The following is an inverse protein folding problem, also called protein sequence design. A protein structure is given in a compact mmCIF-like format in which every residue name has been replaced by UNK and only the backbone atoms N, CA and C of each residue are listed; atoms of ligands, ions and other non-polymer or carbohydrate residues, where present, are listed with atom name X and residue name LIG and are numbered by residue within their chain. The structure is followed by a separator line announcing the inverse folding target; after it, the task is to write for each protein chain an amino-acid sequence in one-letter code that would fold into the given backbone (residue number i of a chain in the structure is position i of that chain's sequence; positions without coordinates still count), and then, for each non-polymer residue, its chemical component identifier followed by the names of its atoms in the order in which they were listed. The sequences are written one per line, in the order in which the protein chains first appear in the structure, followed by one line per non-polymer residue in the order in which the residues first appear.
data_IF_767990300346
#
_entry.id   IF_767990300346
#
_cell.length_a   1.000
_cell.length_b   1.000
_cell.length_c   1.000
_cell.angle_alpha   90.00
_cell.angle_beta   90.00
_cell.angle_gamma   90.00
#
_symmetry.space_group_name_H-M   'P 1'
#
loop_
_entity.id
_entity.type
_entity.pdbx_description
1 polymer ?
#
# COMPACT_ATOMS: atom_id res chain seq x y z
N UNK A 1 -18.38 -9.06 -11.61
CA UNK A 1 -16.62 -8.38 -11.65
C UNK A 1 -16.56 -7.20 -11.25
N UNK A 2 -16.85 -6.46 -10.43
CA UNK A 2 -17.56 -5.16 -10.82
C UNK A 2 -17.28 -4.09 -10.53
N UNK A 3 -16.64 -4.77 -8.65
CA UNK A 3 -15.70 -3.99 -7.72
C UNK A 3 -14.43 -3.73 -8.47
N UNK A 4 -13.68 -4.86 -9.31
CA UNK A 4 -12.62 -4.54 -10.60
C UNK A 4 -12.74 -3.89 -11.98
N UNK A 5 -13.48 -3.86 -12.26
CA UNK A 5 -14.53 -3.16 -13.42
C UNK A 5 -14.31 -1.58 -13.04
N UNK A 6 -14.80 -1.76 -12.36
CA UNK A 6 -15.27 -0.38 -12.09
C UNK A 6 -14.09 0.52 -10.93
N UNK A 7 -13.12 -0.42 -9.76
CA UNK A 7 -12.01 0.29 -9.69
C UNK A 7 -10.94 0.30 -10.51
N UNK A 8 -11.01 -0.05 -11.78
CA UNK A 8 -10.72 0.52 -13.05
C UNK A 8 -10.33 1.80 -13.61
N UNK A 9 -11.78 1.89 -13.45
CA UNK A 9 -12.44 3.26 -14.83
C UNK A 9 -12.26 4.09 -13.29
N UNK A 10 -12.58 4.19 -11.97
CA UNK A 10 -12.57 5.45 -11.17
C UNK A 10 -11.06 5.68 -10.50
N UNK A 11 -10.10 5.03 -11.29
CA UNK A 11 -8.69 4.92 -10.81
C UNK A 11 -8.43 5.66 -12.60
N UNK A 12 -8.89 5.35 -13.58
CA UNK A 12 -8.81 5.79 -15.22
C UNK A 12 -9.02 7.45 -15.11
N UNK A 13 -10.48 7.92 -14.69
CA UNK A 13 -11.72 8.54 -14.12
C UNK A 13 -10.50 9.78 -13.42
N UNK A 14 -10.18 9.56 -12.25
CA UNK A 14 -9.20 9.69 -10.77
C UNK A 14 -7.77 10.37 -11.74
N UNK A 15 -7.21 9.97 -12.12
CA UNK A 15 -5.48 9.66 -13.14
C UNK A 15 -5.88 10.79 -14.09
N UNK A 16 -6.66 10.78 -15.03
CA UNK A 16 -6.79 11.99 -15.79
C UNK A 16 -7.26 13.44 -15.45
N UNK A 17 -8.25 13.42 -14.27
CA UNK A 17 -8.68 14.45 -13.68
C UNK A 17 -7.00 15.16 -12.69
N UNK A 18 -6.42 14.18 -11.95
CA UNK A 18 -4.99 14.20 -11.25
C UNK A 18 -4.17 15.12 -12.47
N UNK A 19 -4.35 14.61 -13.67
CA UNK A 19 -3.10 14.83 -14.21
C UNK A 19 -3.15 15.94 -14.88
N UNK A 20 -4.30 16.72 -14.93
CA UNK A 20 -5.00 17.60 -15.80
C UNK A 20 -4.67 18.69 -14.59
N UNK A 21 -4.72 18.87 -13.08
CA UNK A 21 -4.76 19.47 -12.16
C UNK A 21 -3.02 19.77 -11.79
N UNK A 22 -2.12 18.89 -12.23
CA UNK A 22 -1.05 18.88 -11.94
C UNK A 22 -0.08 19.44 -13.14
N UNK A 23 -0.57 19.36 -13.76
CA UNK A 23 -0.50 19.54 -15.62
C UNK A 23 -0.83 20.83 -15.02
N UNK A 24 -2.33 21.91 -15.14
CA UNK A 24 -2.58 22.95 -14.47
C UNK A 24 -1.56 24.29 -13.67
N UNK A 25 -0.73 23.56 -12.43
CA UNK A 25 -0.05 24.08 -11.23
C UNK A 25 1.56 23.82 -12.41
N UNK A 26 2.00 23.15 -12.54
CA UNK A 26 3.25 22.60 -12.99
C UNK A 26 3.82 23.50 -14.55
N UNK A 27 2.55 23.85 -15.61
CA UNK A 27 2.80 23.68 -16.73
C UNK A 27 3.66 23.02 -17.74
N UNK A 28 3.82 21.81 -17.10
CA UNK A 28 4.74 20.91 -17.47
C UNK A 28 4.02 20.15 -18.78
N UNK A 29 4.21 19.47 -19.60
CA UNK A 29 3.94 18.18 -20.88
C UNK A 29 3.80 17.18 -20.02
N UNK A 30 4.70 16.61 -19.17
CA UNK A 30 4.60 15.44 -18.57
C UNK A 30 4.88 15.09 -17.19
N UNK A 31 3.83 15.81 -16.28
CA UNK A 31 4.46 15.74 -15.16
C UNK A 31 5.26 14.37 -14.15
N UNK A 32 4.63 13.11 -15.12
CA UNK A 32 5.24 12.22 -14.57
C UNK A 32 6.96 11.96 -14.60
N UNK A 33 6.99 12.85 -15.76
CA UNK A 33 8.63 12.67 -15.93
C UNK A 33 9.50 13.21 -14.94
N UNK A 34 10.59 12.17 -14.20
CA UNK A 34 11.27 12.40 -12.99
C UNK A 34 12.06 13.79 -13.43
N UNK A 35 12.87 13.64 -14.38
CA UNK A 35 13.88 14.82 -14.74
C UNK A 35 12.88 16.46 -15.45
N UNK A 36 11.81 15.98 -15.64
CA UNK A 36 10.93 17.43 -16.11
C UNK A 36 10.39 18.11 -14.47
N UNK A 37 9.70 17.22 -13.24
CA UNK A 37 9.74 17.59 -11.93
C UNK A 37 11.08 17.82 -11.57
N UNK A 38 11.94 17.57 -11.40
CA UNK A 38 13.04 18.03 -11.01
C UNK A 38 13.21 19.19 -11.39
N UNK A 39 13.92 19.59 -12.86
CA UNK A 39 13.70 21.18 -13.24
C UNK A 39 12.37 22.21 -12.67
N UNK A 40 11.57 21.79 -12.63
CA UNK A 40 10.18 22.06 -11.90
C UNK A 40 10.59 22.54 -10.51
N UNK A 41 10.85 21.81 -9.95
CA UNK A 41 11.37 22.10 -8.07
C UNK A 41 12.44 22.88 -7.68
N UNK A 42 13.23 22.51 -9.12
CA UNK A 42 14.62 23.67 -8.65
C UNK A 42 14.53 25.11 -9.10
N UNK A 43 13.51 25.12 -10.10
CA UNK A 43 13.42 26.88 -10.62
C UNK A 43 12.57 27.05 -9.64
N UNK A 44 11.56 26.19 -8.75
CA UNK A 44 10.64 26.70 -7.55
C UNK A 44 11.75 26.65 -6.31
N UNK A 45 13.44 26.36 -6.37
CA UNK A 45 13.79 27.00 -5.18
C UNK A 45 13.86 25.51 -4.47
N UNK A 46 13.47 24.48 -4.83
CA UNK A 46 13.46 22.96 -4.26
C UNK A 46 14.31 21.83 -4.71
N UNK A 47 15.23 21.83 -4.10
CA UNK A 47 16.40 20.93 -5.04
C UNK A 47 16.20 19.15 -4.30
N UNK A 48 16.04 18.52 -5.06
CA UNK A 48 15.80 17.24 -4.66
C UNK A 48 16.40 16.18 -5.22
N UNK A 49 17.50 15.30 -4.60
CA UNK A 49 17.81 14.21 -5.27
C UNK A 49 16.84 12.70 -6.09
N UNK A 50 15.93 12.72 -5.34
CA UNK A 50 15.30 11.60 -5.70
C UNK A 50 13.76 12.04 -5.27
N UNK A 51 12.79 11.91 -6.57
CA UNK A 51 11.17 11.94 -6.47
C UNK A 51 11.16 10.66 -5.74
N UNK A 52 11.18 10.04 -4.73
CA UNK A 52 10.87 8.58 -4.09
C UNK A 52 9.84 9.18 -2.84
N UNK A 53 8.83 7.70 -2.63
CA UNK A 53 7.85 8.17 -1.65
C UNK A 53 8.10 9.05 -0.42
N UNK A 54 9.59 8.13 0.27
CA UNK A 54 9.85 8.50 1.60
C UNK A 54 10.22 10.25 1.62
N UNK A 55 10.95 10.33 0.86
CA UNK A 55 11.58 11.63 0.29
C UNK A 55 10.47 12.48 0.45
N UNK A 56 9.85 12.77 -0.85
CA UNK A 56 8.88 13.47 -1.05
C UNK A 56 7.87 13.75 -0.19
N UNK A 57 7.57 12.07 0.87
CA UNK A 57 6.30 12.79 1.57
C UNK A 57 7.33 13.30 3.61
N UNK A 58 8.30 13.36 3.43
CA UNK A 58 9.51 14.07 4.40
C UNK A 58 9.03 15.22 4.40
N UNK A 59 9.38 16.23 2.92
CA UNK A 59 9.56 17.13 2.19
C UNK A 59 8.01 18.04 2.42
N UNK A 60 6.97 17.08 2.36
CA UNK A 60 5.72 17.54 2.57
C UNK A 60 5.93 17.75 4.06
N UNK A 61 5.92 16.86 5.14
CA UNK A 61 5.56 17.02 6.46
C UNK A 61 6.56 18.37 7.28
N UNK A 62 7.75 18.68 6.18
CA UNK A 62 8.57 19.69 6.94
C UNK A 62 8.23 21.02 6.32
N UNK A 63 7.38 21.47 4.94
CA UNK A 63 6.54 22.47 5.00
C UNK A 63 5.78 22.87 6.03
N UNK A 64 5.70 24.12 6.57
CA UNK A 64 4.58 24.77 7.45
C UNK A 64 2.99 24.42 6.35
N UNK A 65 2.11 24.50 7.76
CA UNK A 65 0.72 24.10 7.45
C UNK A 65 -0.39 25.25 6.92
N UNK A 66 0.62 26.31 6.91
CA UNK A 66 0.06 27.93 6.17
C UNK A 66 1.33 28.41 5.08
N UNK A 67 1.66 28.21 4.62
CA UNK A 67 2.27 28.15 2.85
C UNK A 67 1.97 26.78 1.82
N UNK A 68 0.26 27.77 1.61
CA UNK A 68 -0.61 27.00 0.78
C UNK A 68 0.12 27.03 -0.63
N UNK A 69 1.50 26.38 -0.66
CA UNK A 69 2.05 26.56 -1.93
C UNK A 69 2.12 25.36 -2.97
N UNK A 70 1.54 25.91 -4.10
CA UNK A 70 1.77 25.30 -5.42
C UNK A 70 2.96 24.17 -5.54
N UNK A 71 4.02 24.18 -5.06
CA UNK A 71 4.83 22.82 -4.48
C UNK A 71 4.48 21.62 -3.60
N UNK A 72 3.54 22.09 -2.87
CA UNK A 72 3.05 20.64 -1.85
C UNK A 72 1.83 20.40 -2.43
N UNK A 73 1.38 21.12 -3.20
CA UNK A 73 0.17 20.50 -3.94
C UNK A 73 0.49 19.58 -4.82
N UNK A 74 1.54 20.28 -5.63
CA UNK A 74 2.24 19.43 -7.03
C UNK A 74 2.87 17.99 -6.33
N UNK A 75 3.70 17.96 -5.46
CA UNK A 75 4.04 16.75 -4.26
C UNK A 75 3.22 15.92 -3.93
N UNK A 76 1.85 16.21 -3.67
CA UNK A 76 0.96 15.49 -2.91
C UNK A 76 0.12 14.75 -4.06
N UNK A 77 -0.41 15.62 -5.36
CA UNK A 77 -0.80 15.11 -6.60
C UNK A 77 0.44 13.79 -7.51
N UNK A 78 1.47 14.15 -7.17
CA UNK A 78 2.18 13.05 -7.48
C UNK A 78 2.71 11.52 -6.64
N UNK A 79 2.57 12.08 -5.66
CA UNK A 79 2.11 10.90 -4.93
C UNK A 79 1.35 10.09 -4.97
N UNK A 80 -0.11 10.64 -5.45
CA UNK A 80 -1.48 10.23 -5.82
C UNK A 80 -0.71 9.52 -7.05
N UNK A 81 -0.63 9.92 -7.73
CA UNK A 81 -0.14 9.48 -9.58
C UNK A 81 0.87 8.58 -9.69
N UNK A 82 1.40 8.87 -8.69
CA UNK A 82 2.56 7.37 -8.33
C UNK A 82 2.03 5.97 -7.73
N UNK A 83 0.56 5.96 -7.69
CA UNK A 83 0.44 4.90 -6.87
C UNK A 83 -0.11 3.54 -8.23
N UNK A 84 0.72 2.63 -7.40
CA UNK A 84 0.52 1.58 -8.82
C UNK A 84 -0.12 0.42 -8.58
N UNK A 85 -0.61 0.25 -7.50
CA UNK A 85 -1.32 -0.94 -6.71
C UNK A 85 -2.44 -0.73 -7.42
N UNK A 86 -3.00 0.00 -8.18
CA UNK A 86 -4.42 -0.45 -8.70
C UNK A 86 -3.64 -0.76 -9.97
N UNK A 87 -2.68 -1.10 -10.34
CA UNK A 87 -2.38 -2.45 -11.38
C UNK A 87 -2.79 -3.48 -10.93
N UNK A 88 -3.13 -3.60 -9.81
CA UNK A 88 -3.75 -4.91 -9.51
C UNK A 88 -4.73 -5.85 -9.79
N UNK A 89 -5.89 -4.69 -10.01
CA UNK A 89 -6.95 -5.21 -10.35
C UNK A 89 -6.68 -5.06 -12.28
N UNK A 90 -5.77 -4.73 -12.75
CA UNK A 90 -6.02 -5.19 -14.08
C UNK A 90 -5.41 -6.55 -14.43
N UNK A 91 -4.72 -6.96 -13.03
CA UNK A 91 -4.37 -8.67 -13.14
C UNK A 91 -5.07 -9.17 -12.57
N UNK A 92 -6.21 -8.72 -11.83
CA UNK A 92 -6.82 -10.04 -11.54
C UNK A 92 -8.13 -10.10 -12.56
N UNK A 93 -8.46 -9.00 -13.51
CA UNK A 93 -9.04 -8.82 -14.87
C UNK A 93 -8.60 -10.12 -15.76
N UNK A 94 -7.36 -9.86 -15.81
CA UNK A 94 -6.39 -10.90 -16.58
C UNK A 94 -6.51 -12.30 -16.67
N UNK A 95 -6.66 -12.16 -15.36
CA UNK A 95 -6.29 -13.78 -14.33
C UNK A 95 -7.23 -14.22 -14.16
N UNK A 96 -8.63 -14.12 -14.10
CA UNK A 96 -10.18 -14.34 -14.35
C UNK A 96 -10.26 -15.84 -15.36
N UNK A 97 -10.64 -16.81 -14.51
CA UNK A 97 -10.85 -18.07 -15.37
C UNK A 97 -12.39 -17.71 -15.81
N UNK A 98 -12.78 -18.93 -16.75
CA UNK A 98 -14.37 -19.10 -17.62
C UNK A 98 -15.26 -19.16 -16.32
N UNK A 99 -14.78 -19.90 -15.27
CA UNK A 99 -15.46 -20.19 -14.29
C UNK A 99 -15.33 -19.02 -12.78
N UNK A 100 -14.79 -17.59 -13.17
CA UNK A 100 -14.96 -16.51 -12.48
C UNK A 100 -14.05 -16.48 -10.76
N UNK A 101 -13.15 -17.49 -11.12
CA UNK A 101 -12.25 -17.75 -10.96
C UNK A 101 -10.58 -17.67 -10.62
N UNK A 102 -9.75 -16.92 -10.07
CA UNK A 102 -8.46 -16.80 -10.42
C UNK A 102 -7.11 -17.86 -10.03
N UNK A 103 -7.02 -18.94 -11.05
CA UNK A 103 -6.32 -20.03 -10.21
C UNK A 103 -4.23 -19.81 -10.85
N UNK A 104 -3.95 -20.84 -10.32
CA UNK A 104 -2.29 -20.57 -10.50
C UNK A 104 -1.02 -19.33 -9.75
N UNK A 105 -1.97 -18.55 -8.96
CA UNK A 105 -1.48 -17.73 -7.86
C UNK A 105 0.06 -17.78 -7.47
N UNK A 106 0.09 -19.00 -7.51
CA UNK A 106 1.58 -19.13 -6.62
C UNK A 106 2.48 -20.34 -7.39
N UNK A 107 3.43 -20.59 -6.76
CA UNK A 107 4.64 -20.97 -7.62
C UNK A 107 5.16 -21.74 -6.68
N UNK A 108 5.72 -23.26 -6.51
CA UNK A 108 6.13 -23.66 -5.98
C UNK A 108 7.62 -23.72 -5.94
N UNK A 109 8.85 -23.32 -4.92
CA UNK A 109 9.92 -22.87 -5.50
C UNK A 109 10.34 -21.67 -6.01
N UNK A 110 9.60 -21.11 -6.28
CA UNK A 110 9.55 -19.76 -7.30
C UNK A 110 10.69 -18.79 -6.46
N UNK A 111 10.97 -18.95 -4.94
CA UNK A 111 12.32 -17.99 -4.73
C UNK A 111 13.55 -18.64 -4.54
N UNK A 112 14.08 -19.02 -5.50
CA UNK A 112 15.14 -20.41 -5.52
C UNK A 112 16.50 -20.18 -4.78
N UNK A 113 16.68 -19.29 -3.90
CA UNK A 113 17.77 -19.03 -2.73
C UNK A 113 16.91 -19.31 -1.51
N UNK A 114 15.75 -19.10 -0.91
CA UNK A 114 15.01 -19.85 -0.02
C UNK A 114 14.11 -20.33 0.05
N UNK A 115 13.52 -21.04 -1.49
CA UNK A 115 12.70 -22.32 -1.09
C UNK A 115 11.80 -21.69 -0.98
N UNK A 116 11.31 -20.56 -0.77
CA UNK A 116 10.01 -19.70 -0.11
C UNK A 116 9.29 -19.87 -1.99
N UNK A 117 7.92 -20.16 -1.71
CA UNK A 117 6.64 -19.66 -2.67
C UNK A 117 6.90 -18.01 -3.45
N UNK A 118 6.46 -18.38 -4.53
CA UNK A 118 6.32 -16.75 -4.98
C UNK A 118 4.84 -17.02 -5.36
N UNK A 119 4.60 -15.58 -5.41
CA UNK A 119 3.45 -15.19 -6.28
C UNK A 119 3.69 -14.92 -7.53
N UNK A 120 2.56 -15.19 -8.12
CA UNK A 120 2.54 -14.80 -9.53
C UNK A 120 0.75 -14.17 -10.07
N UNK A 121 1.17 -14.11 -11.53
CA UNK A 121 -0.44 -12.79 -11.79
C UNK A 121 -0.55 -12.13 -11.23
N UNK A 122 -1.68 -12.04 -10.38
CA UNK A 122 -2.22 -11.05 -9.21
C UNK A 122 -1.08 -10.88 -7.89
N UNK A 123 0.10 -11.46 -8.17
CA UNK A 123 0.94 -11.52 -7.01
C UNK A 123 0.38 -11.49 -5.36
N UNK A 124 -0.22 -12.40 -4.89
CA UNK A 124 -1.40 -12.48 -3.77
C UNK A 124 -0.06 -12.23 -2.12
N UNK A 125 0.87 -12.52 -2.40
CA UNK A 125 1.90 -12.06 -1.07
C UNK A 125 1.95 -10.59 -0.73
N UNK A 126 1.95 -9.82 -1.84
CA UNK A 126 2.00 -8.02 -1.86
C UNK A 126 0.87 -7.16 -2.15
N UNK A 127 -0.29 -7.38 -1.62
CA UNK A 127 -1.63 -6.65 -1.48
C UNK A 127 -1.36 -5.74 -0.62
N UNK A 128 -1.50 -4.48 -0.62
CA UNK A 128 -1.74 -3.41 0.41
C UNK A 128 -2.97 -4.05 1.53
N UNK A 129 -1.92 -3.44 3.14
CA UNK A 129 -3.02 -3.64 3.98
C UNK A 129 -4.37 -2.35 4.01
N UNK A 130 -5.40 -3.04 4.48
CA UNK A 130 -6.41 -1.85 4.95
C UNK A 130 -6.59 -1.32 5.81
N UNK A 131 -6.53 -0.29 5.95
CA UNK A 131 -6.67 0.98 7.23
C UNK A 131 -7.47 1.53 7.73
N UNK A 132 -8.52 1.77 6.62
CA UNK A 132 -9.78 2.81 6.36
C UNK A 132 -10.61 1.76 7.72
N UNK A 133 -11.40 2.84 7.67
CA UNK A 133 -12.53 2.51 9.11
C UNK A 133 -13.92 2.42 8.44
N UNK A 134 -13.88 2.64 7.33
CA UNK A 134 -15.55 2.79 6.45
C UNK A 134 -15.04 1.87 5.43
N UNK A 135 -13.89 0.72 5.36
CA UNK A 135 -13.95 -0.40 3.94
C UNK A 135 -15.22 -0.95 3.46
N UNK A 136 -16.33 -0.91 4.41
CA UNK A 136 -17.74 -1.11 3.62
C UNK A 136 -18.10 -0.53 2.67
N UNK A 137 -18.49 0.87 3.15
CA UNK A 137 -19.26 1.96 2.68
C UNK A 137 -18.36 1.92 1.23
N UNK A 138 -16.79 2.57 1.23
CA UNK A 138 -16.32 2.77 0.50
C UNK A 138 -15.99 1.41 -1.01
N UNK A 139 -16.10 0.20 -0.51
CA UNK A 139 -16.47 -1.03 -1.18
C UNK A 139 -17.86 -0.82 -2.35
N UNK A 140 -18.77 -0.71 -1.32
CA UNK A 140 -20.41 -0.69 -2.19
C UNK A 140 -20.26 0.63 -3.16
N UNK A 141 -19.62 1.97 -2.89
CA UNK A 141 -19.49 3.09 -3.98
C UNK A 141 -18.97 2.36 -5.08
N UNK A 142 -17.90 1.96 -4.82
CA UNK A 142 -17.00 1.35 -6.15
C UNK A 142 -17.90 0.09 -6.64
N UNK A 143 -18.35 -0.69 -5.69
CA UNK A 143 -19.27 -2.29 -6.10
C UNK A 143 -20.70 -1.37 -7.61
N UNK A 144 -21.00 -0.25 -6.65
CA UNK A 144 -22.28 -0.03 -7.26
C UNK A 144 -22.05 0.94 -8.66
N UNK A 145 -20.89 1.56 -8.67
CA UNK A 145 -20.44 2.69 -9.95
C UNK A 145 -20.61 3.78 -9.56
N UNK A 146 -20.27 4.04 -8.41
CA UNK A 146 -20.76 5.73 -7.84
C UNK A 146 -19.83 6.42 -7.54
N UNK A 147 -18.93 6.85 -8.86
CA UNK A 147 -17.60 7.51 -8.39
C UNK A 147 -18.15 8.81 -7.97
N UNK A 148 -18.91 10.03 -8.00
CA UNK A 148 -19.41 11.20 -7.79
C UNK A 148 -19.75 11.30 -6.45
N UNK A 149 -19.70 10.16 -5.90
CA UNK A 149 -19.63 9.82 -4.38
C UNK A 149 -18.56 9.80 -3.56
N UNK A 150 -18.28 9.10 -4.62
CA UNK A 150 -16.41 8.19 -3.98
C UNK A 150 -15.68 9.71 -3.93
N UNK A 151 -16.06 10.17 -5.25
CA UNK A 151 -14.83 11.68 -5.28
C UNK A 151 -15.30 12.42 -4.26
N UNK A 152 -16.61 12.90 -3.67
CA UNK A 152 -16.88 13.65 -2.93
C UNK A 152 -16.55 13.01 -1.32
N UNK A 153 -16.19 11.84 -0.97
CA UNK A 153 -16.33 11.34 0.61
C UNK A 153 -14.57 11.03 0.66
N UNK A 154 -13.67 10.68 -0.49
CA UNK A 154 -12.16 10.52 -0.20
C UNK A 154 -11.48 11.80 -1.28
N UNK A 155 -10.59 12.33 -0.42
CA UNK A 155 -9.45 12.86 -0.93
C UNK A 155 -8.61 12.08 -2.04
N UNK A 156 -7.90 11.31 -1.94
CA UNK A 156 -6.97 10.46 -2.44
C UNK A 156 -7.86 8.55 -2.90
N UNK A 157 -8.31 9.19 -4.29
CA UNK A 157 -9.03 7.62 -4.79
C UNK A 157 -8.40 6.99 -5.48
N UNK A 158 -7.03 6.96 -5.78
CA UNK A 158 -6.15 6.22 -5.60
C UNK A 158 -5.54 5.14 -4.57
N UNK A 159 -5.56 6.42 -3.07
CA UNK A 159 -4.91 5.49 -2.07
C UNK A 159 -6.59 4.50 -1.54
N UNK A 160 -7.84 5.25 -1.44
CA UNK A 160 -8.67 3.98 -1.29
C UNK A 160 -9.14 3.32 -1.93
N UNK A 161 -9.01 2.99 -3.32
CA UNK A 161 -8.81 1.90 -4.21
C UNK A 161 -7.83 0.89 -4.02
N UNK A 162 -6.48 1.04 -3.33
CA UNK A 162 -5.74 0.86 -2.90
C UNK A 162 -5.45 -0.46 -1.47
N UNK A 163 -6.40 0.32 -1.03
CA UNK A 163 -6.80 -0.11 0.29
C UNK A 163 -7.82 -1.66 0.22
N UNK A 164 -8.77 -0.84 -0.62
CA UNK A 164 -9.68 -1.73 -1.40
C UNK A 164 -9.59 -3.57 -1.64
N UNK A 165 -8.46 -3.31 -2.56
CA UNK A 165 -8.21 -4.48 -3.31
C UNK A 165 -8.00 -5.43 -2.78
N UNK A 166 -7.67 -5.76 -1.19
CA UNK A 166 -8.22 -7.32 -0.96
C UNK A 166 -9.42 -7.37 -0.88
N UNK A 167 -10.44 -6.84 -0.28
CA UNK A 167 -11.56 -6.78 -0.89
C UNK A 167 -12.64 -7.47 -1.87
N UNK A 168 -11.45 -7.38 -3.39
CA UNK A 168 -12.03 -7.93 -4.26
C UNK A 168 -11.95 -9.25 -4.10
N UNK A 169 -11.21 -10.15 -3.40
CA UNK A 169 -11.71 -11.19 -3.17
C UNK A 169 -12.54 -11.68 -2.43
N UNK A 170 -13.81 -12.46 -3.05
CA UNK A 170 -14.62 -12.94 -2.14
C UNK A 170 -14.94 -14.86 -1.86
N UNK A 171 -15.52 -14.82 -1.25
CA UNK A 171 -16.03 -16.53 -1.15
C UNK A 171 -17.33 -16.79 -1.76
N UNK A 172 -17.05 -18.15 -1.95
CA UNK A 172 -18.39 -18.86 -2.68
C UNK A 172 -19.07 -18.78 -1.35
N UNK A 173 -20.45 -18.27 -1.90
CA UNK A 173 -21.83 -18.19 -1.32
C UNK A 173 -21.73 -19.66 -0.25
N UNK A 174 -22.40 -19.12 0.85
CA UNK A 174 -22.41 -20.08 2.38
C UNK A 174 -20.93 -20.20 2.99
N UNK A 175 -19.73 -19.78 2.28
CA UNK A 175 -18.33 -19.87 2.73
C UNK A 175 -17.71 -18.75 3.48
N UNK A 176 -16.74 -18.66 4.13
CA UNK A 176 -16.12 -17.90 4.39
C UNK A 176 -14.27 -17.96 4.16
N UNK A 177 -13.98 -16.89 4.12
CA UNK A 177 -12.51 -17.33 4.63
C UNK A 177 -11.96 -17.74 6.15
N UNK A 178 -11.10 -18.05 6.03
CA UNK A 178 -10.25 -18.48 7.27
C UNK A 178 -8.74 -18.20 7.30
N UNK A 179 -8.33 -17.29 7.83
CA UNK A 179 -6.60 -17.07 7.81
C UNK A 179 -6.12 -17.39 8.93
N UNK A 180 -4.86 -17.72 8.65
CA UNK A 180 -3.82 -18.30 10.23
C UNK A 180 -2.86 -17.87 9.64
N UNK A 181 -2.21 -16.87 10.40
CA UNK A 181 -0.32 -16.31 10.74
C UNK A 181 0.06 -16.84 11.64
N UNK A 182 1.55 -17.04 11.66
CA UNK A 182 2.24 -17.68 12.82
C UNK A 182 3.20 -16.02 13.34
N UNK A 183 2.69 -16.06 14.79
CA UNK A 183 3.12 -15.19 15.31
C UNK A 183 4.52 -15.14 15.13
N UNK A 184 5.24 -14.11 14.89
CA UNK A 184 6.83 -13.93 14.90
C UNK A 184 7.48 -14.85 14.63
N UNK A 185 7.09 -15.80 13.31
CA UNK A 185 7.92 -16.84 13.27
C UNK A 185 9.48 -17.28 12.83
N UNK A 186 9.86 -15.94 12.46
CA UNK A 186 11.21 -15.83 11.89
C UNK A 186 12.02 -15.43 13.15
N UNK A 187 11.59 -14.87 14.09
CA UNK A 187 12.39 -14.60 15.70
C UNK A 187 12.55 -15.36 16.24
N UNK A 188 10.76 -16.29 16.09
CA UNK A 188 11.31 -17.93 17.05
C UNK A 188 11.90 -19.17 16.19
N UNK A 189 12.34 -18.99 14.83
CA UNK A 189 13.18 -19.76 14.53
C UNK A 189 14.52 -18.93 14.41
N UNK A 190 14.94 -18.10 14.46
CA UNK A 190 16.08 -17.16 14.82
C UNK A 190 16.44 -17.65 16.36
N UNK A 191 15.75 -17.50 16.96
CA UNK A 191 16.14 -17.69 18.62
C UNK A 191 16.24 -18.90 19.04
N UNK A 192 16.02 -19.86 18.47
CA UNK A 192 16.12 -21.52 18.48
C UNK A 192 16.90 -21.90 17.93
N UNK A 193 17.72 -21.46 16.95
CA UNK A 193 18.85 -21.55 16.22
C UNK A 193 20.19 -21.00 16.91
N UNK A 194 19.88 -19.60 17.57
CA UNK A 194 20.62 -19.36 17.86
C UNK A 194 21.34 -20.02 19.76
N UNK A 195 19.99 -20.53 20.50
CA UNK A 195 20.51 -21.13 21.32
C UNK A 195 19.68 -19.97 22.75
N UNK A 196 19.03 -18.99 22.16
CA UNK A 196 18.35 -18.15 22.94
C UNK A 196 16.85 -18.70 23.84
N UNK A 197 17.57 -19.35 24.74
CA UNK A 197 16.41 -19.45 26.04
C UNK A 197 15.44 -18.41 26.45
N UNK A 198 16.08 -17.55 26.68
CA UNK A 198 15.22 -15.86 26.92
C UNK A 198 14.39 -15.88 26.75
N UNK A 199 14.51 -15.56 25.30
CA UNK A 199 13.52 -15.37 24.14
C UNK A 199 12.13 -16.26 23.79
N UNK A 200 12.71 -17.54 23.99
CA UNK A 200 11.83 -18.51 24.02
C UNK A 200 11.30 -18.71 25.50
N UNK A 201 11.39 -18.63 26.53
CA UNK A 201 10.77 -18.22 27.85
C UNK A 201 9.42 -16.73 27.72
N UNK A 202 10.35 -15.61 26.93
CA UNK A 202 9.58 -14.28 26.78
C UNK A 202 7.68 -15.37 25.98
N UNK A 203 8.34 -15.84 25.12
CA UNK A 203 7.55 -16.32 24.27
C UNK A 203 6.28 -16.83 24.84
N UNK A 204 6.90 -17.98 25.40
CA UNK A 204 6.39 -19.07 26.13
C UNK A 204 5.46 -18.60 27.73
N UNK A 205 5.55 -17.24 28.07
CA UNK A 205 5.02 -16.27 29.16
C UNK A 205 4.29 -15.51 28.43
N UNK A 206 4.06 -15.56 26.79
CA UNK A 206 3.02 -14.34 25.69
C UNK A 206 3.36 -12.85 25.91
N UNK A 207 4.28 -12.44 26.32
CA UNK A 207 5.08 -11.04 26.55
C UNK A 207 5.34 -10.95 25.32
N UNK A 208 5.24 -9.47 24.59
CA UNK A 208 5.89 -9.00 23.97
C UNK A 208 7.49 -9.00 23.57
N UNK A 209 8.12 -9.61 22.48
CA UNK A 209 9.26 -10.06 22.27
C UNK A 209 10.04 -8.75 21.68
N UNK A 210 9.10 -7.75 21.16
CA UNK A 210 9.57 -6.44 20.71
C UNK A 210 10.33 -5.41 22.07
N UNK A 211 9.08 -5.09 22.90
CA UNK A 211 9.48 -4.61 24.50
C UNK A 211 10.53 -4.95 24.58
N UNK A 212 10.57 -6.76 25.45
CA UNK A 212 11.32 -7.37 25.92
C UNK A 212 12.83 -7.10 25.30
N UNK A 213 12.88 -6.99 23.90
CA UNK A 213 14.53 -7.52 23.32
C UNK A 213 14.92 -6.08 23.24
N UNK A 214 13.91 -4.55 23.37
CA UNK A 214 14.38 -3.20 23.62
C UNK A 214 14.72 -2.97 25.02
N UNK A 215 13.47 -3.45 25.88
CA UNK A 215 14.49 -3.16 27.09
C UNK A 215 15.64 -3.96 27.75
N UNK A 216 16.05 -5.07 26.88
CA UNK A 216 17.36 -5.30 26.96
C UNK A 216 18.45 -4.36 26.40
N UNK A 217 18.48 -4.45 25.30
CA UNK A 217 19.01 -3.35 24.57
C UNK A 217 19.63 -2.32 24.93
N UNK A 218 18.63 -1.47 25.31
CA UNK A 218 18.50 0.04 26.28
C UNK A 218 18.92 -0.39 28.11
N UNK A 219 19.12 -1.32 28.25
CA UNK A 219 19.21 -1.66 29.93
C UNK A 219 17.72 -0.67 30.45
N UNK A 220 16.75 -0.89 30.01
CA UNK A 220 15.20 -0.16 30.82
C UNK A 220 14.35 -1.16 31.18
N UNK A 221 13.74 -0.93 32.24
CA UNK A 221 12.48 -1.68 32.16
C UNK A 221 11.73 -1.92 31.18
N UNK A 222 10.41 -2.87 30.90
CA UNK A 222 9.88 -3.07 29.83
C UNK A 222 8.34 -1.92 29.99
N UNK A 223 8.42 -1.60 30.67
CA UNK A 223 7.32 -0.75 31.37
C UNK A 223 7.60 0.81 30.42
N UNK A 224 8.72 1.24 30.53
CA UNK A 224 9.04 2.66 29.85
C UNK A 224 9.26 2.36 28.11
N UNK A 225 9.14 1.49 27.55
CA UNK A 225 9.32 1.60 26.52
C UNK A 225 8.28 1.37 25.30
N UNK A 226 7.67 2.17 25.74
CA UNK A 226 6.61 2.70 24.40
C UNK A 226 6.91 2.88 23.01
#
# INVERSE_FOLDING_TARGET
MDVVENAIAFDEKSKSALMITMQNITNLDNPNSVAQMKQWLSENGVEMETLGKKEVAKLIKSQDEYDNDSITEALKLRLQLAKSSVKKYKAMQNAVCKDGRAHGMFQFYGANRSGRWAGRLIQLQNLPQNHMSDLAEAREFVRTGDYDTMQLLYDDIPDALSQLIRTAFITRPGYKFVVSDYSAIETRVLAHLAGESWRSKVFAEQKDIYCASASQMFGVPVEIIV
#
